data_IF_892369512416
#
_entry.id   IF_892369512416
#
_cell.length_a   1.000
_cell.length_b   1.000
_cell.length_c   1.000
_cell.angle_alpha   90.00
_cell.angle_beta   90.00
_cell.angle_gamma   90.00
#
_symmetry.space_group_name_H-M   'P 1'
#
loop_
_entity.id
_entity.type
_entity.pdbx_description
1 polymer ?
#
# COMPACT_ATOMS: atom_id res chain seq x y z
N UNK A 1 20.23 17.37 12.84
CA UNK A 1 19.06 16.80 12.23
C UNK A 1 18.52 16.58 14.39
N UNK A 2 17.35 16.92 14.32
CA UNK A 2 16.29 16.55 15.73
C UNK A 2 15.06 15.69 15.43
N UNK A 3 14.90 14.72 16.45
CA UNK A 3 14.20 13.75 16.19
C UNK A 3 13.29 13.30 17.24
N UNK A 4 12.50 14.34 17.67
CA UNK A 4 11.60 14.58 18.99
C UNK A 4 10.70 13.13 19.73
N UNK A 5 10.24 11.86 18.73
CA UNK A 5 9.97 11.08 19.33
C UNK A 5 10.74 9.99 19.52
N UNK A 6 12.21 9.89 18.56
CA UNK A 6 13.08 9.08 19.37
C UNK A 6 14.40 9.77 20.06
N UNK A 7 14.19 11.38 20.31
CA UNK A 7 14.99 11.80 21.21
C UNK A 7 14.42 11.71 22.82
N UNK A 8 13.10 12.11 22.58
CA UNK A 8 12.53 12.66 24.19
C UNK A 8 11.82 11.19 24.90
N UNK A 9 11.88 10.59 23.75
CA UNK A 9 10.93 8.88 24.14
C UNK A 9 9.77 8.94 24.95
N UNK A 10 8.72 9.39 24.55
CA UNK A 10 7.39 9.69 24.98
C UNK A 10 6.40 8.77 24.64
N UNK A 11 5.82 8.28 25.34
CA UNK A 11 4.80 7.22 24.97
C UNK A 11 3.09 7.88 24.51
N UNK A 12 2.84 7.63 23.62
CA UNK A 12 1.76 7.92 23.25
C UNK A 12 0.30 8.44 24.50
N UNK A 13 0.55 8.15 25.36
CA UNK A 13 0.04 8.40 26.78
C UNK A 13 0.54 10.34 26.75
N UNK A 14 2.29 10.21 27.05
CA UNK A 14 2.40 11.37 27.55
C UNK A 14 2.46 12.04 26.80
N UNK A 15 2.29 11.64 25.55
CA UNK A 15 2.14 12.58 23.79
C UNK A 15 0.90 13.48 24.10
N UNK A 16 -0.33 12.69 24.58
CA UNK A 16 -1.54 12.90 24.83
C UNK A 16 -1.86 14.31 25.84
N UNK A 17 -0.91 13.94 27.13
CA UNK A 17 -1.02 14.70 28.25
C UNK A 17 -0.22 16.12 28.05
N UNK A 18 0.83 15.99 27.61
CA UNK A 18 1.75 17.19 27.20
C UNK A 18 1.22 18.25 25.93
N UNK A 19 0.06 17.55 24.86
CA UNK A 19 -0.88 18.24 24.30
C UNK A 19 -1.85 18.93 24.99
N UNK A 20 -2.42 18.04 26.12
CA UNK A 20 -2.89 19.02 27.00
C UNK A 20 -2.44 20.04 27.67
N UNK A 21 -1.56 19.86 28.34
CA UNK A 21 -0.78 20.57 29.21
C UNK A 21 -0.73 21.86 28.47
N UNK A 22 -0.42 22.20 27.58
CA UNK A 22 -0.02 23.32 26.25
C UNK A 22 -1.11 23.64 25.42
N UNK A 23 -2.81 23.26 25.95
CA UNK A 23 -3.92 23.55 25.18
C UNK A 23 -3.92 23.50 23.72
N UNK A 24 -2.93 22.26 23.37
CA UNK A 24 -3.32 21.38 22.04
C UNK A 24 -4.18 20.63 22.21
N UNK A 25 -5.18 20.78 21.15
CA UNK A 25 -6.44 19.90 20.35
C UNK A 25 -6.12 19.03 19.71
N UNK A 26 -5.57 17.34 20.47
CA UNK A 26 -5.35 16.55 19.80
C UNK A 26 -6.76 15.69 19.56
N UNK A 27 -6.53 14.98 18.49
CA UNK A 27 -7.68 14.26 18.11
C UNK A 27 -7.63 12.89 18.08
N UNK A 28 -6.21 12.43 18.88
CA UNK A 28 -6.15 10.87 18.99
C UNK A 28 -6.65 10.40 20.26
N UNK A 29 -7.75 9.49 20.09
CA UNK A 29 -8.23 8.51 20.96
C UNK A 29 -6.97 7.66 21.38
N UNK A 30 -7.58 6.96 22.25
CA UNK A 30 -6.41 5.60 23.00
C UNK A 30 -7.46 4.43 21.85
N UNK A 31 -8.55 4.58 20.98
CA UNK A 31 -9.42 3.32 20.40
C UNK A 31 -9.08 2.79 19.05
N UNK A 32 -8.13 3.52 18.26
CA UNK A 32 -7.82 2.85 17.03
C UNK A 32 -6.36 1.76 17.32
N UNK A 33 -6.69 0.86 17.61
CA UNK A 33 -5.43 -0.01 18.03
C UNK A 33 -4.72 0.01 16.52
N UNK A 34 -5.01 0.17 15.31
CA UNK A 34 -4.02 0.52 14.46
C UNK A 34 -2.88 1.29 14.43
N UNK A 35 -1.80 1.32 13.85
CA UNK A 35 -0.91 2.71 13.32
C UNK A 35 -1.39 2.61 11.58
N UNK A 36 -1.55 3.34 10.90
CA UNK A 36 -2.02 3.69 9.54
C UNK A 36 -1.38 4.79 8.93
N UNK A 37 -0.59 4.42 7.81
CA UNK A 37 0.10 5.26 6.98
C UNK A 37 -0.51 5.39 5.53
N UNK A 38 -0.91 6.11 5.15
CA UNK A 38 -1.68 6.05 3.47
C UNK A 38 -1.66 7.56 2.49
N UNK A 39 -1.20 6.95 1.36
CA UNK A 39 -1.18 8.21 0.53
C UNK A 39 -1.63 7.49 -1.01
N UNK A 40 -1.56 8.14 -2.52
CA UNK A 40 -2.16 8.07 -3.69
C UNK A 40 -2.20 6.47 -4.00
N UNK A 41 -1.04 6.12 -3.72
CA UNK A 41 -0.49 4.97 -4.01
C UNK A 41 -0.56 3.35 -3.26
N UNK A 42 -0.74 3.48 -2.31
CA UNK A 42 -0.85 2.70 -1.06
C UNK A 42 -1.34 3.06 0.63
N UNK A 43 -1.94 2.12 0.69
CA UNK A 43 -2.19 2.06 2.65
C UNK A 43 -1.73 1.10 3.29
N UNK A 44 -0.50 1.26 4.84
CA UNK A 44 -0.16 0.68 5.54
C UNK A 44 -0.74 0.41 6.57
N UNK A 45 -0.61 -0.59 7.14
CA UNK A 45 -1.77 -1.35 8.52
C UNK A 45 -0.91 -2.10 9.42
N UNK A 46 -0.30 -1.36 10.72
CA UNK A 46 0.61 -2.43 11.56
C UNK A 46 -0.39 -1.99 13.15
N UNK A 47 0.60 -2.66 13.95
CA UNK A 47 0.43 -2.61 15.50
C UNK A 47 -0.69 -3.37 15.93
N UNK A 48 -0.87 -3.56 17.16
CA UNK A 48 -1.82 -4.10 18.31
C UNK A 48 -2.30 -5.84 17.81
N UNK A 49 -3.54 -6.33 17.81
CA UNK A 49 -3.70 -7.94 17.27
C UNK A 49 -2.71 -8.59 16.38
N UNK A 50 -2.45 -7.16 14.90
CA UNK A 50 -1.58 -7.82 14.17
C UNK A 50 0.05 -7.87 14.02
N UNK A 51 0.65 -7.84 15.32
CA UNK A 51 1.79 -8.00 15.83
C UNK A 51 1.95 -9.72 15.81
N UNK A 52 0.66 -10.37 15.93
CA UNK A 52 1.08 -12.05 16.22
C UNK A 52 0.73 -12.45 14.87
N UNK A 53 1.70 -13.13 14.36
CA UNK A 53 1.61 -13.98 12.62
C UNK A 53 0.44 -14.88 13.02
N UNK A 54 0.26 -15.28 13.75
CA UNK A 54 -0.73 -16.16 14.00
C UNK A 54 -2.51 -15.75 13.80
N UNK A 55 -2.66 -14.81 13.88
CA UNK A 55 -4.03 -14.00 14.07
C UNK A 55 -4.35 -13.66 12.60
N UNK A 56 -5.29 -14.36 11.88
CA UNK A 56 -5.81 -13.35 10.28
C UNK A 56 -6.31 -11.64 10.85
N UNK A 57 -5.91 -11.22 9.89
CA UNK A 57 -6.05 -10.32 9.56
C UNK A 57 -7.80 -9.78 10.11
N UNK A 58 -8.43 -8.64 10.82
CA UNK A 58 -9.46 -8.70 11.57
C UNK A 58 -10.00 -7.18 9.87
N UNK A 59 -11.07 -7.90 9.91
CA UNK A 59 -11.73 -6.98 8.23
C UNK A 59 -11.81 -5.17 8.74
N UNK A 60 -11.89 -4.89 10.00
CA UNK A 60 -11.61 -3.26 10.83
C UNK A 60 -10.19 -2.94 10.18
N UNK A 61 -9.40 -3.85 9.76
CA UNK A 61 -7.95 -3.41 9.25
C UNK A 61 -7.82 -2.73 8.08
N UNK A 62 -9.08 -3.40 7.19
CA UNK A 62 -8.83 -2.62 5.68
C UNK A 62 -9.65 -1.96 5.46
N UNK A 63 -9.62 -0.76 4.74
CA UNK A 63 -10.68 0.50 4.20
C UNK A 63 -10.93 0.57 3.21
N UNK A 64 -10.01 0.36 1.87
CA UNK A 64 -9.83 0.82 0.82
C UNK A 64 -10.38 -0.89 -0.32
N UNK A 65 -10.10 -2.07 0.29
CA UNK A 65 -10.24 -3.18 -0.54
C UNK A 65 -11.62 -3.74 0.57
N UNK A 66 -12.66 -4.69 -0.75
CA UNK A 66 -13.73 -5.55 -0.02
C UNK A 66 -13.08 -6.87 0.03
N UNK A 67 -13.70 -7.45 0.88
CA UNK A 67 -12.95 -8.78 1.34
C UNK A 67 -13.76 -9.56 -0.72
N UNK A 68 -12.29 -10.86 -0.34
CA UNK A 68 -12.36 -11.42 -1.51
C UNK A 68 -13.99 -12.02 -1.67
N UNK A 69 -14.53 -12.78 -0.40
CA UNK A 69 -15.86 -13.34 -0.53
C UNK A 69 -17.35 -12.66 -0.42
N UNK A 70 -16.78 -11.15 -0.62
CA UNK A 70 -17.87 -9.97 -1.05
C UNK A 70 -17.42 -9.05 -2.43
N UNK A 71 -16.49 -9.64 -2.82
CA UNK A 71 -16.48 -8.91 -3.82
C UNK A 71 -17.10 -9.42 -5.49
N UNK A 72 -17.57 -8.65 -6.84
CA UNK A 72 -18.25 -9.15 -7.45
C UNK A 72 -18.06 -10.12 -8.50
N UNK A 73 -19.26 -11.32 -8.33
CA UNK A 73 -18.55 -12.15 -8.82
C UNK A 73 -18.60 -12.80 -10.30
N UNK A 74 -19.03 -11.14 -11.24
CA UNK A 74 -19.02 -11.24 -12.34
C UNK A 74 -17.39 -10.31 -12.60
N UNK A 75 -16.65 -10.41 -12.31
CA UNK A 75 -15.65 -9.79 -12.07
C UNK A 75 -15.76 -8.72 -12.81
N UNK A 76 -14.27 -8.01 -13.18
CA UNK A 76 -14.10 -6.50 -13.94
C UNK A 76 -13.41 -6.81 -15.20
N UNK A 77 -13.56 -6.04 -16.40
CA UNK A 77 -12.44 -5.72 -17.19
C UNK A 77 -12.18 -4.70 -17.28
N UNK A 78 -10.90 -3.90 -17.19
CA UNK A 78 -10.49 -2.78 -17.91
C UNK A 78 -9.11 -3.23 -18.44
N UNK A 79 -8.95 -1.66 -19.48
CA UNK A 79 -8.20 -1.56 -20.29
C UNK A 79 -7.07 -0.91 -20.21
N UNK A 80 -5.88 -0.90 -20.06
CA UNK A 80 -4.62 -0.19 -19.77
C UNK A 80 -4.01 0.21 -20.91
N UNK A 81 -3.80 1.39 -21.40
CA UNK A 81 -3.37 1.90 -22.37
C UNK A 81 -1.58 2.31 -21.72
N UNK A 82 -0.48 1.73 -22.37
CA UNK A 82 0.77 2.06 -22.17
C UNK A 82 1.50 2.65 -23.14
N UNK A 83 2.03 4.02 -22.83
CA UNK A 83 3.16 4.41 -23.60
C UNK A 83 4.74 4.69 -23.01
N UNK A 84 5.95 3.80 -23.38
CA UNK A 84 6.96 3.84 -23.33
C UNK A 84 7.16 3.05 -21.89
N UNK A 85 6.18 2.15 -21.45
CA UNK A 85 6.34 1.75 -20.14
C UNK A 85 5.49 2.87 -18.85
N UNK A 86 4.55 4.18 -19.58
CA UNK A 86 3.62 4.83 -18.50
C UNK A 86 1.85 4.82 -18.76
N UNK A 87 1.50 4.21 -17.85
CA UNK A 87 0.53 4.22 -17.99
C UNK A 87 -0.32 5.98 -18.65
N UNK A 88 -1.37 5.49 -19.54
CA UNK A 88 -1.91 7.24 -20.24
C UNK A 88 -2.87 6.91 -20.28
N UNK A 89 -3.94 5.79 -20.43
CA UNK A 89 -5.23 5.42 -20.41
C UNK A 89 -5.73 4.66 -19.92
N UNK A 90 -7.22 4.40 -19.64
CA UNK A 90 -8.05 3.41 -18.97
C UNK A 90 -9.25 3.63 -19.87
N UNK A 91 -9.65 2.29 -20.35
CA UNK A 91 -10.80 2.61 -20.80
C UNK A 91 -10.68 3.49 -22.44
N UNK A 92 -9.99 3.21 -22.74
CA UNK A 92 -9.70 3.86 -23.83
C UNK A 92 -9.98 6.00 -23.47
N UNK A 93 -10.13 5.91 -21.99
CA UNK A 93 -10.35 7.73 -21.61
C UNK A 93 -8.31 8.03 -21.39
N UNK A 94 -8.14 9.23 -21.70
CA UNK A 94 -7.07 9.36 -21.33
C UNK A 94 -7.11 10.85 -20.23
N UNK A 95 -6.44 10.45 -18.99
CA UNK A 95 -6.43 11.06 -17.76
C UNK A 95 -4.88 10.88 -17.35
N UNK A 96 -5.11 12.49 -16.35
CA UNK A 96 -3.89 12.42 -15.70
C UNK A 96 -2.86 11.36 -15.05
N UNK A 97 -2.03 11.57 -14.18
CA UNK A 97 -1.20 10.35 -13.57
C UNK A 97 -1.79 9.98 -12.01
N UNK A 98 -2.31 10.75 -10.98
CA UNK A 98 -3.25 10.57 -10.35
C UNK A 98 -4.82 10.53 -10.49
N UNK A 99 -5.36 10.81 -11.50
CA UNK A 99 -6.68 10.38 -12.02
C UNK A 99 -7.27 9.32 -12.05
N UNK A 100 -5.80 8.65 -12.85
CA UNK A 100 -5.77 7.08 -13.36
C UNK A 100 -5.48 6.14 -12.62
N UNK A 101 -4.80 6.25 -11.46
CA UNK A 101 -3.97 5.67 -10.15
C UNK A 101 -5.73 5.67 -9.58
N UNK A 102 -6.40 7.18 -8.78
CA UNK A 102 -7.33 6.97 -8.41
C UNK A 102 -8.42 5.95 -9.01
N UNK A 103 -9.00 6.11 -10.06
CA UNK A 103 -9.68 5.58 -10.78
C UNK A 103 -9.49 3.97 -10.35
N UNK A 104 -8.72 3.75 -11.25
CA UNK A 104 -7.95 2.15 -11.27
C UNK A 104 -8.28 1.63 -9.53
N UNK A 105 -7.51 2.65 -8.26
CA UNK A 105 -8.09 2.21 -7.22
C UNK A 105 -9.29 1.88 -6.45
N UNK A 106 -10.09 2.63 -6.77
CA UNK A 106 -11.25 1.99 -6.85
C UNK A 106 -12.35 0.94 -7.61
N UNK A 107 -11.55 0.66 -9.01
CA UNK A 107 -12.45 -0.15 -9.66
C UNK A 107 -11.58 -1.58 -8.89
N UNK A 108 -10.10 -1.36 -9.01
CA UNK A 108 -9.57 -2.48 -8.29
C UNK A 108 -9.97 -2.91 -7.13
N UNK A 109 -10.19 -1.91 -5.77
CA UNK A 109 -10.20 -2.34 -4.38
C UNK A 109 -11.67 -2.72 -4.30
N UNK A 110 -12.54 -2.52 -4.98
CA UNK A 110 -14.02 -2.96 -5.22
C UNK A 110 -14.53 -4.46 -5.47
N UNK A 111 -12.74 -4.97 -6.12
CA UNK A 111 -12.69 -6.17 -6.69
C UNK A 111 -12.07 -7.36 -5.81
N UNK A 112 -11.56 -6.19 -4.48
CA UNK A 112 -10.97 -6.80 -3.34
C UNK A 112 -9.58 -7.29 -3.74
N UNK A 113 -8.52 -6.59 -5.07
CA UNK A 113 -7.37 -6.66 -5.59
C UNK A 113 -6.42 -5.89 -4.64
N UNK A 114 -5.18 -6.34 -4.28
CA UNK A 114 -4.43 -5.52 -3.52
C UNK A 114 -4.48 -5.37 -2.01
N UNK A 115 -5.14 -6.36 -1.54
CA UNK A 115 -4.70 -6.86 -0.23
C UNK A 115 -3.81 -7.80 0.48
N UNK A 116 -2.61 -7.33 1.07
CA UNK A 116 -1.23 -8.23 1.04
C UNK A 116 -1.14 -8.14 2.44
N UNK A 117 -1.12 -9.38 2.93
CA UNK A 117 -0.46 -9.58 4.49
C UNK A 117 1.14 -10.55 4.48
N UNK A 118 2.01 -9.40 4.93
CA UNK A 118 3.31 -9.60 4.77
C UNK A 118 4.14 -9.70 5.76
N UNK A 119 5.15 -10.14 5.95
CA UNK A 119 6.25 -10.29 7.20
C UNK A 119 7.64 -10.00 6.52
N UNK A 120 7.94 -8.27 6.63
CA UNK A 120 8.91 -8.35 5.99
C UNK A 120 10.36 -7.73 6.99
N UNK A 121 11.68 -7.50 6.16
CA UNK A 121 12.96 -7.97 6.79
C UNK A 121 12.89 -5.74 7.30
N UNK A 122 13.15 -5.28 7.85
CA UNK A 122 13.36 -3.73 8.30
C UNK A 122 14.71 -3.69 8.69
N UNK A 123 15.03 -2.41 7.54
CA UNK A 123 16.90 -1.86 7.84
C UNK A 123 17.60 -1.73 8.71
N UNK A 124 16.32 -1.95 10.05
CA UNK A 124 17.20 -1.84 11.00
C UNK A 124 17.15 -3.32 12.10
N UNK A 125 17.01 -4.16 11.37
CA UNK A 125 17.84 -5.64 11.93
C UNK A 125 16.31 -6.49 12.31
N UNK A 126 15.13 -5.96 12.62
CA UNK A 126 13.82 -6.30 12.79
C UNK A 126 12.89 -7.31 11.73
N UNK A 127 12.22 -8.11 12.10
CA UNK A 127 11.07 -8.25 11.21
C UNK A 127 9.58 -7.14 11.89
N UNK A 128 9.24 -7.32 11.17
CA UNK A 128 7.52 -6.57 11.31
C UNK A 128 6.87 -7.61 10.37
N UNK A 129 5.44 -7.61 10.90
CA UNK A 129 4.31 -8.22 10.48
C UNK A 129 3.34 -6.78 10.01
N UNK A 130 3.07 -6.53 8.64
CA UNK A 130 2.35 -5.31 7.61
C UNK A 130 1.65 -5.94 7.21
N UNK A 131 0.40 -4.96 7.09
CA UNK A 131 -0.66 -5.35 6.38
C UNK A 131 -0.83 -3.67 4.88
N UNK A 132 -1.02 -4.64 4.10
CA UNK A 132 -1.38 -3.12 2.42
C UNK A 132 -2.16 -3.65 2.27
N UNK A 133 -2.80 -1.88 1.70
CA UNK A 133 -3.64 -2.25 0.44
C UNK A 133 -3.25 -0.99 -0.88
N UNK A 134 -3.05 -2.48 -1.84
CA UNK A 134 -2.23 -1.05 -2.61
C UNK A 134 -2.99 -1.49 -4.20
N UNK A 135 -4.30 -1.28 -4.23
CA UNK A 135 -5.05 -1.80 -5.67
C UNK A 135 -4.64 -1.77 -7.04
N UNK A 136 -4.46 -0.15 -7.30
CA UNK A 136 -3.84 0.68 -8.40
C UNK A 136 -2.43 -0.09 -8.59
N UNK A 137 -1.53 0.23 -7.58
CA UNK A 137 0.01 -0.65 -7.52
C UNK A 137 -0.26 -1.90 -8.22
N UNK A 138 -0.81 -2.97 -7.86
CA UNK A 138 -0.98 -4.40 -7.90
C UNK A 138 -1.55 -4.54 -9.45
N UNK A 139 -2.47 -3.76 -9.63
CA UNK A 139 -3.12 -3.93 -11.05
C UNK A 139 -1.86 -3.41 -12.07
N UNK A 140 -1.31 -2.00 -12.14
CA UNK A 140 -0.35 -1.27 -12.60
C UNK A 140 1.17 -2.29 -12.61
N UNK A 141 1.25 -2.96 -12.10
CA UNK A 141 2.72 -3.65 -11.82
C UNK A 141 2.31 -4.90 -12.81
N UNK A 142 1.29 -6.05 -12.49
CA UNK A 142 1.09 -6.83 -13.42
C UNK A 142 0.93 -6.47 -14.79
N UNK A 143 0.27 -5.05 -15.33
CA UNK A 143 -0.30 -5.13 -16.50
C UNK A 143 1.18 -4.82 -17.06
N UNK A 144 1.87 -4.09 -16.86
CA UNK A 144 3.12 -3.40 -17.24
C UNK A 144 4.02 -4.45 -17.27
N UNK A 145 3.91 -5.67 -16.55
CA UNK A 145 5.03 -6.89 -16.75
C UNK A 145 4.36 -7.53 -17.94
N UNK A 146 3.46 -7.44 -18.35
CA UNK A 146 2.70 -8.17 -19.32
C UNK A 146 3.22 -7.72 -20.42
N UNK A 147 2.89 -6.40 -20.95
CA UNK A 147 3.17 -5.21 -21.57
C UNK A 147 4.65 -5.30 -21.96
N UNK A 148 5.84 -5.46 -20.86
CA UNK A 148 7.00 -5.82 -20.62
C UNK A 148 7.36 -7.30 -21.73
N UNK A 149 6.38 -8.55 -21.47
CA UNK A 149 6.66 -9.66 -21.76
C UNK A 149 6.53 -9.96 -22.98
N UNK A 150 6.11 -8.94 -24.09
CA UNK A 150 5.59 -8.89 -24.92
C UNK A 150 6.40 -7.64 -25.99
N UNK A 151 7.22 -7.03 -25.46
CA UNK A 151 7.96 -5.85 -26.23
C UNK A 151 9.42 -6.01 -25.44
N UNK A 152 10.24 -6.82 -24.63
CA UNK A 152 11.25 -6.88 -24.32
C UNK A 152 11.94 -8.44 -24.89
N UNK A 153 12.86 -8.47 -24.99
CA UNK A 153 13.63 -9.81 -25.27
C UNK A 153 13.88 -10.68 -24.03
N UNK A 154 13.99 -11.78 -23.84
CA UNK A 154 14.48 -12.87 -23.37
C UNK A 154 15.52 -11.83 -22.37
N UNK A 155 17.09 -11.75 -22.68
CA UNK A 155 17.95 -11.37 -21.68
C UNK A 155 17.77 -9.81 -20.96
N UNK A 156 17.32 -9.22 -21.97
CA UNK A 156 16.63 -8.35 -21.30
C UNK A 156 15.80 -8.42 -20.00
N UNK A 157 14.78 -9.26 -20.24
CA UNK A 157 13.90 -9.51 -19.21
C UNK A 157 14.63 -9.94 -18.34
N UNK A 158 15.77 -10.66 -18.38
CA UNK A 158 16.25 -11.63 -17.11
C UNK A 158 17.26 -10.42 -16.75
N UNK A 159 17.96 -9.81 -16.68
CA UNK A 159 18.54 -8.64 -16.54
C UNK A 159 17.69 -7.72 -15.82
N UNK A 160 16.49 -7.16 -15.95
CA UNK A 160 15.56 -6.67 -15.44
C UNK A 160 15.03 -6.99 -14.02
N UNK A 161 14.99 -8.29 -13.80
CA UNK A 161 14.44 -8.68 -13.04
C UNK A 161 15.61 -8.73 -11.61
N UNK A 162 16.88 -9.32 -11.61
CA UNK A 162 18.39 -8.67 -11.10
C UNK A 162 18.13 -7.04 -10.42
N UNK A 163 17.80 -5.57 -11.68
CA UNK A 163 17.87 -4.65 -11.27
C UNK A 163 16.76 -4.13 -10.29
N UNK A 164 15.49 -4.74 -10.71
CA UNK A 164 14.66 -4.45 -9.91
C UNK A 164 14.51 -4.93 -8.38
N UNK A 165 14.77 -5.88 -8.72
CA UNK A 165 15.15 -6.48 -6.79
C UNK A 165 16.18 -5.33 -6.48
N UNK A 166 17.32 -4.96 -7.10
CA UNK A 166 18.11 -4.19 -6.42
C UNK A 166 17.73 -2.68 -5.96
N UNK A 167 17.06 -1.93 -7.24
CA UNK A 167 15.80 -1.08 -6.93
C UNK A 167 14.87 -1.09 -5.72
N UNK A 168 14.36 -2.06 -5.50
CA UNK A 168 13.42 -2.21 -4.49
C UNK A 168 14.18 -2.07 -3.12
N UNK A 169 15.71 -2.33 -2.95
CA UNK A 169 16.33 -2.36 -1.59
C UNK A 169 17.27 -0.61 -1.15
N UNK A 170 17.46 -0.20 -2.38
CA UNK A 170 17.90 1.50 -2.58
C UNK A 170 17.24 2.45 -1.86
#
# INVERSE_FOLDING_TARGET
>A
MVAPVRDWQMGRSEEIAYAAEHGLAVKATQESPYSIDANLWGRSVETGILEDPWVEPPEDAFAWTTAPERAPAAGLVVELHFEQGTPTRLDGEELSPVELVTRLSLLAGAQGVGRIDHVEDRLVGIKSRELYEAPAAVVLDFAHRAVESLTLSRDVLRFKRLVADEWAQL
#
